data_IF_731754105068
#
_entry.id   IF_731754105068
#
_cell.length_a   1.000
_cell.length_b   1.000
_cell.length_c   1.000
_cell.angle_alpha   90.00
_cell.angle_beta   90.00
_cell.angle_gamma   90.00
#
_symmetry.space_group_name_H-M   'P 1'
#
loop_
_entity.id
_entity.type
_entity.pdbx_description
1 polymer ?
#
# COMPACT_ATOMS: atom_id res chain seq x y z
N UNK A 1 -17.32 21.27 18.18
CA UNK A 1 -16.74 20.23 19.30
C UNK A 1 -16.63 18.76 18.37
N UNK A 2 -16.00 18.15 17.54
CA UNK A 2 -15.93 16.50 17.16
C UNK A 2 -16.44 16.02 18.04
N UNK A 3 -17.58 15.31 18.33
CA UNK A 3 -17.68 14.09 19.51
C UNK A 3 -16.84 12.77 18.50
N UNK A 4 -15.59 11.94 19.42
CA UNK A 4 -15.42 10.75 19.13
C UNK A 4 -17.01 9.86 18.65
N UNK A 5 -16.76 9.61 17.34
CA UNK A 5 -17.78 8.25 17.16
C UNK A 5 -17.63 6.73 17.53
N UNK A 6 -16.82 6.32 18.53
CA UNK A 6 -16.84 5.37 19.52
C UNK A 6 -17.98 5.42 20.53
N UNK A 7 -18.79 4.41 20.17
CA UNK A 7 -19.57 4.11 21.62
C UNK A 7 -18.57 2.77 22.64
N UNK A 8 -19.02 3.46 23.80
CA UNK A 8 -18.30 2.87 25.12
C UNK A 8 -17.80 1.47 24.75
N UNK A 9 -17.11 0.75 24.57
CA UNK A 9 -16.62 -1.33 24.43
C UNK A 9 -16.37 -1.06 22.75
N UNK A 10 -16.18 -0.08 22.27
CA UNK A 10 -15.95 -0.01 20.63
C UNK A 10 -14.42 0.44 20.96
N UNK A 11 -13.48 -0.54 19.84
CA UNK A 11 -12.37 0.01 19.34
C UNK A 11 -11.97 1.30 19.08
N UNK A 12 -10.75 2.18 19.10
CA UNK A 12 -10.98 3.32 18.24
C UNK A 12 -10.33 3.38 16.97
N UNK A 13 -11.45 4.36 16.14
CA UNK A 13 -11.57 4.05 14.76
C UNK A 13 -10.68 4.74 14.04
N UNK A 14 -9.58 5.32 14.48
CA UNK A 14 -8.46 5.73 13.96
C UNK A 14 -7.75 4.70 14.15
N UNK A 15 -7.41 3.80 15.30
CA UNK A 15 -6.71 2.58 15.76
C UNK A 15 -7.45 1.49 14.37
N UNK A 16 -8.53 1.25 13.93
CA UNK A 16 -9.04 0.35 13.08
C UNK A 16 -8.78 0.48 11.64
N UNK A 17 -9.10 1.95 10.92
CA UNK A 17 -8.80 2.89 10.15
C UNK A 17 -7.11 2.53 9.75
N UNK A 18 -6.03 3.22 10.92
CA UNK A 18 -4.77 2.71 10.59
C UNK A 18 -4.33 1.04 10.05
N UNK A 19 -5.26 0.06 10.88
CA UNK A 19 -4.66 -1.22 10.62
C UNK A 19 -5.60 -1.29 9.57
N UNK A 20 -6.65 -0.96 8.59
CA UNK A 20 -7.21 -1.07 7.45
C UNK A 20 -5.92 -0.71 6.75
N UNK A 21 -5.41 0.56 6.56
CA UNK A 21 -4.32 0.77 5.84
C UNK A 21 -3.29 -0.16 6.06
N UNK A 22 -2.25 -0.52 6.88
CA UNK A 22 -1.15 -0.95 7.26
C UNK A 22 -1.45 -2.69 6.51
N UNK A 23 -2.54 -3.19 6.43
CA UNK A 23 -3.13 -4.87 5.62
C UNK A 23 -2.85 -4.31 4.40
N UNK A 24 -3.23 -3.13 3.72
CA UNK A 24 -2.85 -2.58 2.40
C UNK A 24 -1.58 -2.62 1.64
N UNK A 25 -0.94 -2.13 2.22
CA UNK A 25 0.87 -1.79 2.32
C UNK A 25 1.72 -2.74 2.67
N UNK A 26 1.04 -3.57 3.96
CA UNK A 26 1.97 -5.18 4.05
C UNK A 26 1.16 -6.16 2.42
N UNK A 27 0.40 -5.91 1.96
CA UNK A 27 0.26 -6.82 0.89
C UNK A 27 0.51 -6.25 -0.43
N UNK A 28 0.85 -5.01 -0.66
CA UNK A 28 1.58 -4.37 -1.81
C UNK A 28 2.98 -4.13 -1.37
N UNK A 29 3.37 -4.49 -0.14
CA UNK A 29 4.75 -4.22 -0.15
C UNK A 29 5.27 -5.85 -0.05
N UNK A 30 4.41 -6.97 0.14
CA UNK A 30 4.77 -8.35 -0.61
C UNK A 30 4.82 -8.69 -1.87
N UNK A 31 3.96 -7.83 -2.34
CA UNK A 31 3.79 -8.48 -3.81
C UNK A 31 4.95 -7.67 -4.72
N UNK A 32 5.40 -6.75 -4.74
CA UNK A 32 6.61 -5.86 -5.02
C UNK A 32 8.05 -6.56 -4.74
N UNK A 33 7.75 -6.61 -3.27
CA UNK A 33 9.05 -7.81 -2.75
C UNK A 33 9.40 -9.07 -3.62
N UNK A 34 8.60 -9.64 -3.73
CA UNK A 34 8.47 -11.05 -3.66
C UNK A 34 8.31 -11.35 -5.56
N UNK A 35 7.16 -9.92 -6.23
CA UNK A 35 7.43 -10.16 -7.23
C UNK A 35 9.15 -9.72 -8.33
N UNK A 36 9.66 -8.55 -7.44
CA UNK A 36 10.60 -8.06 -7.98
C UNK A 36 12.15 -8.79 -7.76
N UNK A 37 12.03 -9.88 -6.55
CA UNK A 37 13.18 -10.90 -6.46
C UNK A 37 13.26 -12.46 -8.19
N UNK A 38 11.87 -12.21 -8.29
CA UNK A 38 11.27 -13.28 -9.42
C UNK A 38 11.88 -12.57 -10.97
N UNK A 39 11.72 -11.48 -10.97
CA UNK A 39 11.28 -10.85 -12.24
C UNK A 39 12.75 -9.93 -12.14
N UNK A 40 13.75 -10.02 -12.72
CA UNK A 40 14.64 -9.56 -12.71
C UNK A 40 14.44 -8.29 -14.14
N UNK A 41 15.64 -7.45 -14.35
CA UNK A 41 15.61 -6.25 -15.22
C UNK A 41 15.68 -7.25 -16.67
N UNK A 42 16.21 -8.92 -17.04
CA UNK A 42 16.19 -9.77 -17.82
C UNK A 42 15.06 -10.09 -18.31
N UNK A 43 14.01 -10.53 -17.66
CA UNK A 43 12.73 -10.43 -17.80
C UNK A 43 11.99 -9.90 -18.72
N UNK A 44 12.42 -8.37 -17.47
CA UNK A 44 11.63 -7.39 -18.04
C UNK A 44 11.54 -6.90 -19.68
N UNK A 45 12.64 -6.77 -19.82
CA UNK A 45 13.47 -7.05 -21.69
C UNK A 45 12.63 -7.93 -22.26
N UNK A 46 13.25 -8.88 -21.75
CA UNK A 46 12.24 -10.03 -22.69
C UNK A 46 10.85 -10.12 -22.94
N UNK A 47 10.30 -8.99 -21.78
CA UNK A 47 8.53 -9.22 -21.90
C UNK A 47 8.36 -7.84 -22.90
N UNK A 48 9.49 -7.35 -23.53
CA UNK A 48 9.39 -5.65 -24.44
C UNK A 48 9.38 -4.77 -23.44
N UNK A 49 9.75 -4.72 -22.28
CA UNK A 49 9.86 -3.60 -21.67
C UNK A 49 11.51 -2.96 -21.13
N UNK A 50 11.44 -1.53 -21.36
CA UNK A 50 12.93 -0.73 -21.22
C UNK A 50 13.20 -1.06 -19.67
N UNK A 51 14.24 -0.82 -19.20
CA UNK A 51 15.02 -0.77 -18.05
C UNK A 51 14.14 0.11 -16.63
N UNK A 52 14.23 1.54 -17.54
CA UNK A 52 13.38 2.57 -16.65
C UNK A 52 11.81 2.15 -16.29
N UNK A 53 11.02 0.82 -16.31
CA UNK A 53 10.10 0.46 -16.45
C UNK A 53 9.99 -0.12 -15.19
N UNK A 54 11.55 -1.41 -14.90
CA UNK A 54 11.44 -2.29 -13.76
C UNK A 54 12.09 -1.21 -12.46
N UNK A 55 12.90 -0.10 -13.07
CA UNK A 55 13.01 0.93 -12.17
C UNK A 55 11.97 1.13 -11.30
N UNK A 56 11.11 2.01 -12.18
CA UNK A 56 9.55 2.66 -11.42
C UNK A 56 9.52 1.32 -10.38
N UNK A 57 8.83 0.36 -10.85
CA UNK A 57 8.45 -0.69 -9.75
C UNK A 57 9.60 -0.76 -8.26
N UNK A 58 10.85 -1.13 -8.66
CA UNK A 58 11.74 -1.05 -7.61
C UNK A 58 11.71 0.28 -6.74
N UNK A 59 11.32 1.37 -7.15
CA UNK A 59 11.09 2.82 -6.68
C UNK A 59 9.69 2.87 -5.46
N UNK A 60 8.70 2.36 -6.08
CA UNK A 60 7.41 1.87 -5.58
C UNK A 60 7.22 0.84 -4.51
N UNK A 61 7.85 -0.13 -4.80
CA UNK A 61 7.98 -1.42 -3.93
C UNK A 61 8.84 -0.81 -2.44
N UNK A 62 10.10 0.23 -2.72
CA UNK A 62 10.64 1.04 -1.74
C UNK A 62 9.24 2.31 -0.85
N UNK A 63 8.73 2.86 -2.17
CA UNK A 63 7.79 3.49 -1.15
C UNK A 63 6.45 2.91 -0.28
N UNK A 64 6.07 1.58 -0.52
CA UNK A 64 5.20 0.55 0.26
C UNK A 64 5.90 -0.04 1.24
N UNK A 65 7.67 -0.27 1.41
CA UNK A 65 8.21 -0.24 2.76
C UNK A 65 8.11 0.47 3.42
N UNK A 66 8.17 1.95 3.06
CA UNK A 66 8.02 3.09 4.23
C UNK A 66 6.54 3.14 4.43
N UNK A 67 5.89 2.92 4.04
CA UNK A 67 4.58 2.76 4.30
C UNK A 67 4.45 1.91 5.78
N UNK A 68 4.33 0.73 5.17
CA UNK A 68 4.29 -0.06 6.16
C UNK A 68 4.94 0.13 7.47
N UNK A 69 6.47 0.94 7.15
CA UNK A 69 7.19 1.22 8.87
C UNK A 69 6.92 2.04 9.24
N UNK A 70 5.86 2.97 8.71
CA UNK A 70 5.60 4.43 9.16
C UNK A 70 4.05 3.97 10.04
N UNK A 71 3.21 3.13 9.51
CA UNK A 71 2.35 2.89 10.03
C UNK A 71 2.09 1.89 10.99
N UNK A 72 2.87 1.19 11.04
CA UNK A 72 3.69 -0.01 12.04
C UNK A 72 3.95 1.30 13.59
N UNK A 73 4.81 2.07 13.69
CA UNK A 73 5.53 2.77 14.13
C UNK A 73 4.45 3.12 15.05
N UNK A 74 3.21 4.23 14.97
CA UNK A 74 2.27 4.42 15.66
C UNK A 74 1.04 3.85 16.65
N UNK A 75 1.50 2.47 15.71
CA UNK A 75 0.32 1.25 15.68
C UNK A 75 1.11 0.82 16.89
N UNK A 76 2.43 0.19 17.26
CA UNK A 76 2.75 -0.49 18.01
C UNK A 76 2.55 -2.02 18.01
N UNK A 77 2.05 -2.09 19.40
CA UNK A 77 1.71 -3.56 19.96
C UNK A 77 0.31 -4.22 19.02
N UNK A 78 -0.24 -2.98 18.52
CA UNK A 78 -1.80 -2.96 17.91
C UNK A 78 -1.44 -3.39 16.24
N UNK A 79 -0.30 -3.31 15.54
CA UNK A 79 0.11 -3.28 14.79
C UNK A 79 -0.12 -4.61 14.13
N UNK A 80 -1.04 -4.88 12.62
CA UNK A 80 -1.46 -5.91 11.95
C UNK A 80 -0.27 -6.63 11.86
N UNK A 81 0.35 -8.05 10.86
CA UNK A 81 1.35 -8.55 10.96
C UNK A 81 0.97 -9.06 9.38
N UNK A 82 2.12 -8.77 8.84
CA UNK A 82 1.89 -9.22 7.31
C UNK A 82 1.64 -10.99 7.31
N UNK A 83 0.73 -11.10 6.06
CA UNK A 83 0.02 -12.57 6.14
C UNK A 83 0.73 -13.19 5.31
N UNK A 84 0.33 -14.01 4.42
CA UNK A 84 0.78 -15.34 3.26
C UNK A 84 -0.09 -14.83 2.37
N UNK A 85 0.63 -14.46 0.70
CA UNK A 85 -0.29 -14.13 0.11
C UNK A 85 -0.18 -15.38 -1.32
N UNK A 86 -0.85 -15.24 -1.70
CA UNK A 86 -0.72 -15.59 -3.68
C UNK A 86 -1.60 -15.19 -4.41
N UNK A 87 -0.79 -14.31 -5.20
CA UNK A 87 -0.61 -13.46 -6.33
C UNK A 87 -1.09 -13.64 -7.95
N UNK A 88 -0.98 -15.49 -7.67
CA UNK A 88 -1.29 -15.59 -9.08
C UNK A 88 -0.29 -15.20 -10.55
N UNK A 89 0.79 -14.76 -9.75
CA UNK A 89 1.50 -14.16 -11.10
C UNK A 89 2.50 -15.07 -11.75
N UNK A 90 2.69 -14.97 -12.79
CA UNK A 90 2.92 -15.92 -13.99
C UNK A 90 4.34 -15.41 -15.01
N UNK A 91 4.03 -14.26 -15.39
CA UNK A 91 4.99 -13.43 -16.11
C UNK A 91 5.04 -12.03 -15.89
N UNK A 92 5.88 -11.21 -16.35
CA UNK A 92 5.95 -9.55 -16.07
C UNK A 92 4.63 -8.98 -16.49
N UNK A 93 3.79 -9.30 -17.77
CA UNK A 93 2.43 -8.41 -17.93
C UNK A 93 1.87 -9.08 -17.04
N UNK A 94 1.42 -9.85 -16.32
CA UNK A 94 0.21 -10.07 -15.27
C UNK A 94 0.81 -9.43 -14.08
N UNK A 95 1.90 -9.42 -13.56
CA UNK A 95 2.92 -8.64 -12.29
C UNK A 95 2.24 -7.26 -13.27
N UNK A 96 2.67 -6.28 -14.07
CA UNK A 96 2.08 -4.81 -14.22
C UNK A 96 0.74 -4.78 -13.95
N UNK A 97 -0.21 -5.49 -14.88
CA UNK A 97 -1.48 -5.33 -14.68
C UNK A 97 -2.21 -5.52 -13.31
N UNK A 98 -1.36 -6.57 -12.29
CA UNK A 98 -1.65 -7.09 -10.81
C UNK A 98 -1.37 -5.31 -10.05
N UNK A 99 -0.04 -5.32 -10.12
CA UNK A 99 0.07 -3.96 -9.69
C UNK A 99 -0.94 -2.74 -10.01
N UNK A 100 -0.79 -2.29 -11.17
CA UNK A 100 -2.16 -1.30 -11.61
C UNK A 100 -3.50 -1.45 -10.88
N UNK A 101 -3.77 -2.63 -10.45
CA UNK A 101 -5.17 -3.12 -9.97
C UNK A 101 -4.62 -2.72 -8.14
N UNK A 102 -3.45 -2.99 -7.48
CA UNK A 102 -3.27 -3.04 -6.41
C UNK A 102 -3.29 -1.45 -5.98
N UNK A 103 -2.32 -0.71 -6.51
CA UNK A 103 -2.35 0.42 -6.42
C UNK A 103 -3.78 1.58 -6.45
N UNK A 104 -4.53 1.12 -7.60
CA UNK A 104 -6.15 2.05 -7.54
C UNK A 104 -6.68 1.13 -6.36
N UNK A 105 -6.77 -0.15 -5.89
CA UNK A 105 -7.49 0.04 -4.70
C UNK A 105 -6.96 0.46 -3.52
N UNK A 106 -5.42 0.73 -3.54
CA UNK A 106 -4.44 1.23 -2.15
C UNK A 106 -5.59 3.18 -2.78
N UNK A 107 -5.53 3.75 -3.41
CA UNK A 107 -6.01 4.71 -3.94
C UNK A 107 -7.33 5.09 -3.22
N UNK A 108 -8.22 4.35 -3.89
CA UNK A 108 -9.54 4.43 -3.14
C UNK A 108 -10.15 3.45 -1.79
N UNK A 109 -8.95 3.21 -0.80
CA UNK A 109 -9.43 2.72 0.10
C UNK A 109 -8.84 4.00 1.04
N UNK A 110 -7.68 4.47 0.80
CA UNK A 110 -7.42 5.50 1.75
C UNK A 110 -8.31 7.25 1.70
N UNK A 111 -8.89 7.43 0.00
CA UNK A 111 -9.88 8.32 0.56
C UNK A 111 -11.02 7.85 0.82
N UNK A 112 -11.63 6.49 0.50
CA UNK A 112 -12.66 6.00 1.32
C UNK A 112 -12.44 6.29 2.95
N UNK A 113 -11.76 5.91 3.43
CA UNK A 113 -11.49 5.53 4.68
C UNK A 113 -11.42 7.20 5.43
N UNK A 114 -10.61 8.39 4.32
CA UNK A 114 -10.89 9.58 4.69
C UNK A 114 -11.92 10.60 5.81
N UNK A 115 -13.07 10.57 5.38
CA UNK A 115 -13.90 11.44 5.77
C UNK A 115 -14.22 10.26 7.55
N UNK A 116 -13.48 9.15 7.61
CA UNK A 116 -13.89 8.70 9.43
C UNK A 116 -12.68 8.91 9.86
N UNK A 117 -11.55 9.38 9.73
CA UNK A 117 -10.41 9.49 10.59
C UNK A 117 -11.37 10.82 11.36
N UNK A 118 -10.61 10.74 12.51
CA UNK A 118 -11.27 11.75 13.54
C UNK A 118 -10.73 12.01 14.21
N UNK A 119 -8.66 11.32 14.11
CA UNK A 119 -7.55 12.53 14.73
C UNK A 119 -6.51 12.84 13.55
N UNK A 120 -6.52 14.67 13.41
CA UNK A 120 -6.30 15.29 11.88
C UNK A 120 -4.40 14.72 12.40
N UNK A 121 -3.92 14.55 13.12
CA UNK A 121 -2.53 13.79 12.89
C UNK A 121 -2.56 12.23 11.30
N UNK A 122 -3.28 11.65 12.06
CA UNK A 122 -3.75 10.27 11.62
C UNK A 122 -4.32 10.63 10.04
N UNK A 123 -4.95 12.27 9.82
CA UNK A 123 -5.69 12.26 9.09
C UNK A 123 -4.50 12.90 7.71
N UNK A 124 -3.55 13.51 8.51
CA UNK A 124 -2.36 14.31 7.97
C UNK A 124 -1.35 12.74 7.09
N UNK A 125 -1.34 11.83 8.09
CA UNK A 125 -0.51 10.90 7.76
C UNK A 125 -1.35 10.07 6.48
N UNK A 126 -2.46 9.66 6.99
CA UNK A 126 -3.24 9.04 5.55
C UNK A 126 -2.79 9.98 4.32
N UNK A 127 -3.42 11.24 4.20
CA UNK A 127 -2.93 12.20 3.07
C UNK A 127 -1.97 12.55 2.94
N UNK A 128 -0.46 11.87 3.31
CA UNK A 128 0.67 12.09 2.93
C UNK A 128 1.22 10.72 2.24
N UNK A 129 0.25 9.18 2.49
CA UNK A 129 0.44 8.51 1.58
C UNK A 129 -0.22 8.60 0.26
N UNK A 130 -1.63 8.85 0.47
CA UNK A 130 -2.20 8.88 -0.69
C UNK A 130 -1.41 9.73 -1.71
N UNK A 131 -0.86 11.37 -1.43
CA UNK A 131 -0.24 11.30 -2.59
C UNK A 131 1.13 10.65 -3.39
N UNK A 132 1.67 9.51 -2.29
CA UNK A 132 2.53 9.27 -2.98
C UNK A 132 1.74 7.56 -3.97
N UNK A 133 0.58 7.08 -3.30
CA UNK A 133 -0.32 6.42 -3.74
C UNK A 133 -0.56 6.88 -5.36
N UNK A 134 -1.07 7.86 -6.00
CA UNK A 134 -1.54 8.41 -6.60
C UNK A 134 -0.60 8.68 -7.73
N UNK A 135 0.41 9.12 -7.41
CA UNK A 135 1.48 9.11 -8.29
C UNK A 135 1.91 7.41 -8.78
N UNK A 136 1.73 6.22 -8.12
CA UNK A 136 1.94 4.46 -8.12
C UNK A 136 1.10 4.80 -9.86
N UNK A 137 0.10 5.01 -9.70
CA UNK A 137 -1.62 5.08 -10.78
C UNK A 137 -0.95 5.54 -12.10
N UNK A 138 -0.04 6.32 -12.23
CA UNK A 138 -0.23 7.32 -13.14
C UNK A 138 0.92 6.91 -14.30
N UNK A 139 1.48 5.91 -14.30
CA UNK A 139 3.28 5.66 -15.32
C UNK A 139 3.94 4.29 -14.94
N UNK A 140 3.02 3.21 -15.93
CA UNK A 140 3.16 1.81 -17.11
C UNK A 140 3.64 2.15 -18.39
#
# INVERSE_FOLDING_TARGET
MLTKRAAAGQADIDTVILNYALILEHLENAFYRDALATYDAGAFRAAGYPDWVRQRFVEIGGHEKAHVDFLTKPLGDQATKECTYDFGITDVKSFIATAALLEGIGESAYLGAAQNITNPETLTAAGSILTVEIRHAGKY
#
